data_IF_158226713431
#
_entry.id   IF_158226713431
#
_cell.length_a   1.000
_cell.length_b   1.000
_cell.length_c   1.000
_cell.angle_alpha   90.00
_cell.angle_beta   90.00
_cell.angle_gamma   90.00
#
_symmetry.space_group_name_H-M   'P 1'
#
loop_
_entity.id
_entity.type
_entity.pdbx_description
1 polymer ?
#
# COMPACT_ATOMS: atom_id res chain seq x y z
N UNK A 1 -14.66 55.88 43.26
CA UNK A 1 -14.73 55.46 41.72
C UNK A 1 -14.62 53.49 41.34
N UNK A 2 -13.84 53.48 42.06
CA UNK A 2 -13.63 51.52 41.96
C UNK A 2 -15.13 50.78 40.94
N UNK A 3 -16.44 50.76 42.01
CA UNK A 3 -17.82 50.03 41.08
C UNK A 3 -17.92 50.27 39.67
N UNK A 4 -17.69 51.17 38.97
CA UNK A 4 -18.03 51.29 37.51
C UNK A 4 -16.97 50.88 37.21
N UNK A 5 -15.69 51.14 37.04
CA UNK A 5 -14.93 50.03 36.04
C UNK A 5 -14.97 48.54 36.39
N UNK A 6 -15.18 47.88 37.61
CA UNK A 6 -15.14 46.89 37.68
C UNK A 6 -16.69 46.15 36.79
N UNK A 7 -17.58 46.74 36.62
CA UNK A 7 -18.88 46.67 35.98
C UNK A 7 -18.49 46.40 34.49
N UNK A 8 -17.64 47.17 33.82
CA UNK A 8 -17.27 47.51 32.91
C UNK A 8 -16.00 46.30 32.21
N UNK A 9 -15.36 46.39 33.16
CA UNK A 9 -14.23 45.17 32.80
C UNK A 9 -15.31 43.63 32.69
N UNK A 10 -16.18 43.40 33.54
CA UNK A 10 -16.99 42.60 33.57
C UNK A 10 -17.88 42.26 32.33
N UNK A 11 -18.51 43.50 32.04
CA UNK A 11 -19.55 43.65 30.25
C UNK A 11 -18.10 43.06 29.40
N UNK A 12 -17.12 43.68 29.53
CA UNK A 12 -15.69 43.15 28.34
C UNK A 12 -15.59 41.55 27.89
N UNK A 13 -15.83 41.50 29.88
CA UNK A 13 -14.88 40.04 29.45
C UNK A 13 -16.15 38.95 29.37
N UNK A 14 -17.33 39.65 29.46
CA UNK A 14 -18.53 38.48 29.29
C UNK A 14 -19.04 38.52 27.52
N UNK A 15 -18.74 39.78 26.97
CA UNK A 15 -18.13 39.98 25.31
C UNK A 15 -17.66 39.15 24.76
N UNK A 16 -16.14 38.99 25.42
CA UNK A 16 -15.08 38.40 24.92
C UNK A 16 -15.66 36.61 24.95
N UNK A 17 -16.00 36.19 25.72
CA UNK A 17 -16.48 35.28 26.69
C UNK A 17 -17.30 34.52 25.14
N UNK A 18 -18.36 35.22 24.91
CA UNK A 18 -19.50 34.94 24.35
C UNK A 18 -19.07 35.38 22.36
N UNK A 19 -17.92 35.71 22.38
CA UNK A 19 -17.66 35.92 21.13
C UNK A 19 -16.59 34.77 21.01
N UNK A 20 -15.90 34.02 21.76
CA UNK A 20 -15.47 32.80 21.56
C UNK A 20 -16.06 31.71 21.88
N UNK A 21 -17.77 31.56 22.53
CA UNK A 21 -18.63 30.67 22.18
C UNK A 21 -19.03 30.41 21.04
N UNK A 22 -19.24 31.75 20.22
CA UNK A 22 -20.05 31.67 18.90
C UNK A 22 -18.84 31.50 17.57
N UNK A 23 -17.30 31.69 18.12
CA UNK A 23 -16.32 31.42 17.41
C UNK A 23 -16.19 29.81 17.09
N UNK A 24 -16.00 28.98 18.40
CA UNK A 24 -16.49 27.91 18.31
C UNK A 24 -17.16 26.82 18.11
N UNK A 25 -18.74 27.31 18.01
CA UNK A 25 -19.85 26.80 17.55
C UNK A 25 -20.26 26.98 16.17
N UNK A 26 -19.62 28.45 15.36
CA UNK A 26 -19.92 28.53 13.79
C UNK A 26 -19.19 28.40 13.40
N UNK A 27 -17.93 28.12 13.70
CA UNK A 27 -16.38 28.04 12.66
C UNK A 27 -15.85 26.76 13.18
N UNK A 28 -15.24 26.49 14.26
CA UNK A 28 -14.70 25.11 15.01
C UNK A 28 -15.20 23.76 14.68
N UNK A 29 -16.37 23.74 14.98
CA UNK A 29 -17.42 22.54 15.42
C UNK A 29 -17.72 22.48 14.20
N UNK A 30 -18.56 22.93 12.95
CA UNK A 30 -18.91 22.60 11.49
C UNK A 30 -17.42 22.09 11.16
N UNK A 31 -16.38 22.87 11.06
CA UNK A 31 -15.30 22.72 10.29
C UNK A 31 -14.44 21.45 10.79
N UNK A 32 -13.98 20.87 12.14
CA UNK A 32 -14.26 19.66 12.81
C UNK A 32 -15.50 18.40 12.15
N UNK A 33 -16.18 18.61 12.43
CA UNK A 33 -17.29 17.81 11.31
C UNK A 33 -17.12 17.47 10.21
N UNK A 34 -16.81 18.29 9.27
CA UNK A 34 -16.57 17.88 7.74
C UNK A 34 -15.39 17.89 7.63
N UNK A 35 -14.04 18.18 8.16
CA UNK A 35 -13.19 17.26 8.25
C UNK A 35 -13.05 16.03 8.69
N UNK A 36 -13.63 15.63 9.76
CA UNK A 36 -13.74 14.24 10.31
C UNK A 36 -14.64 12.92 8.89
N UNK A 37 -15.79 13.42 8.42
CA UNK A 37 -16.57 13.28 7.50
C UNK A 37 -15.38 13.03 6.45
N UNK A 38 -14.93 14.23 5.73
CA UNK A 38 -14.11 14.08 5.05
C UNK A 38 -12.68 12.67 5.05
N UNK A 39 -12.67 12.75 6.37
CA UNK A 39 -11.43 11.48 6.64
C UNK A 39 -12.23 10.41 6.33
N UNK A 40 -12.92 10.36 6.64
CA UNK A 40 -13.96 8.93 7.18
C UNK A 40 -13.92 8.06 5.39
N UNK A 41 -14.74 9.19 4.33
CA UNK A 41 -14.86 9.13 3.10
C UNK A 41 -13.60 8.40 2.50
N UNK A 42 -12.16 9.25 2.50
CA UNK A 42 -11.34 9.05 2.44
C UNK A 42 -10.72 7.79 2.50
N UNK A 43 -10.32 7.57 4.12
CA UNK A 43 -10.22 5.82 4.98
C UNK A 43 -11.04 5.27 4.13
N UNK A 44 -12.63 5.44 3.83
CA UNK A 44 -13.44 4.30 3.04
C UNK A 44 -12.44 3.94 1.71
N UNK A 45 -12.42 5.06 0.64
CA UNK A 45 -11.96 5.17 -0.35
C UNK A 45 -10.18 4.04 -0.71
N UNK A 46 -9.85 4.58 -0.14
CA UNK A 46 -7.88 4.32 0.68
C UNK A 46 -8.05 2.84 0.71
N UNK A 47 -8.45 2.13 1.79
CA UNK A 47 -8.72 1.28 2.58
C UNK A 47 -9.51 0.04 1.44
N UNK A 48 -10.36 0.45 0.97
CA UNK A 48 -10.77 -0.11 0.37
C UNK A 48 -9.86 -1.44 -0.31
N UNK A 49 -10.72 -2.35 -0.84
CA UNK A 49 -9.98 -3.78 -1.14
C UNK A 49 -9.46 -3.81 -2.46
N UNK A 50 -10.28 -2.81 -3.36
CA UNK A 50 -10.46 -2.53 -4.76
C UNK A 50 -10.35 -1.13 -4.58
N UNK A 51 -9.35 -0.69 -5.97
CA UNK A 51 -9.36 0.93 -6.57
C UNK A 51 -10.99 0.83 -6.97
N UNK A 52 -11.06 2.18 -6.71
CA UNK A 52 -12.01 2.89 -7.40
C UNK A 52 -11.60 3.70 -8.55
N UNK A 53 -11.13 3.65 -9.56
CA UNK A 53 -10.57 4.37 -10.63
C UNK A 53 -11.66 6.47 -10.93
N UNK A 54 -12.89 5.67 -10.25
CA UNK A 54 -13.37 7.12 -9.88
C UNK A 54 -13.37 8.23 -8.66
N UNK A 55 -12.72 7.70 -7.74
CA UNK A 55 -12.51 7.70 -6.18
C UNK A 55 -11.25 8.00 -5.91
N UNK A 56 -10.36 6.91 -5.82
CA UNK A 56 -8.71 6.78 -5.98
C UNK A 56 -8.38 6.92 -7.34
N UNK A 57 -6.65 7.83 -6.96
CA UNK A 57 -5.63 7.22 -7.81
C UNK A 57 -4.68 6.57 -7.24
N UNK A 58 -3.43 6.29 -8.36
CA UNK A 58 -1.93 5.52 -7.98
C UNK A 58 -1.03 6.22 -9.01
N UNK A 59 0.45 6.57 -8.21
CA UNK A 59 1.09 7.32 -8.15
C UNK A 59 2.04 6.61 -7.75
N UNK A 60 3.52 6.95 -8.39
CA UNK A 60 4.69 7.18 -7.49
C UNK A 60 5.49 8.05 -7.00
N UNK A 61 4.54 9.17 -7.18
CA UNK A 61 5.32 10.37 -6.50
C UNK A 61 5.40 10.37 -4.99
N UNK A 62 6.47 9.64 -4.73
CA UNK A 62 7.20 9.56 -3.40
C UNK A 62 8.37 9.18 -3.04
N UNK A 63 9.39 9.81 -2.59
CA UNK A 63 11.10 9.54 -2.77
C UNK A 63 11.61 8.43 -2.75
N UNK A 64 10.93 7.32 -2.04
CA UNK A 64 11.90 5.80 -2.18
C UNK A 64 11.61 5.44 -3.64
N UNK A 65 10.23 5.60 -4.06
CA UNK A 65 9.60 5.08 -5.36
C UNK A 65 11.08 5.93 -6.64
N UNK A 66 10.84 6.87 -6.13
CA UNK A 66 11.65 7.99 -7.32
C UNK A 66 13.49 7.68 -7.39
N UNK A 67 13.82 7.10 -6.03
CA UNK A 67 15.12 6.45 -5.67
C UNK A 67 15.22 4.97 -6.45
N UNK A 68 14.54 4.23 -5.95
CA UNK A 68 14.53 2.76 -6.16
C UNK A 68 14.08 2.27 -7.94
N UNK A 69 13.45 3.59 -8.57
CA UNK A 69 12.65 2.83 -9.89
C UNK A 69 13.71 2.80 -10.06
N UNK A 70 14.78 3.60 -10.46
CA UNK A 70 16.29 4.08 -11.33
C UNK A 70 16.90 2.38 -11.55
N UNK A 71 17.32 1.69 -9.80
CA UNK A 71 17.86 0.50 -10.24
C UNK A 71 17.25 -0.48 -10.01
N UNK A 72 15.83 -0.63 -9.63
CA UNK A 72 14.80 -1.31 -9.71
C UNK A 72 14.56 -1.78 -11.21
N UNK A 73 14.20 -0.81 -11.88
CA UNK A 73 14.62 -0.82 -13.83
C UNK A 73 15.54 -1.22 -14.19
N UNK A 74 16.42 -1.55 -13.51
CA UNK A 74 17.67 -2.01 -14.19
C UNK A 74 17.98 -3.42 -13.94
N UNK A 75 17.56 -3.52 -12.73
CA UNK A 75 17.62 -5.31 -12.60
C UNK A 75 15.97 -6.15 -12.70
N UNK A 76 14.97 -5.37 -13.34
CA UNK A 76 14.07 -6.25 -13.93
C UNK A 76 14.24 -6.19 -15.53
N UNK A 77 15.20 -6.22 -15.61
CA UNK A 77 15.77 -6.31 -17.21
C UNK A 77 17.13 -7.51 -17.27
N UNK A 78 16.96 -7.76 -16.04
CA UNK A 78 17.83 -9.11 -15.71
C UNK A 78 17.58 -10.00 -14.98
N UNK A 79 16.40 -10.03 -14.52
CA UNK A 79 15.18 -11.08 -13.61
C UNK A 79 14.15 -10.28 -13.58
N UNK A 80 13.23 -11.10 -14.33
CA UNK A 80 11.88 -10.85 -14.36
C UNK A 80 11.42 -10.13 -12.91
N UNK A 81 11.68 -9.34 -12.18
CA UNK A 81 10.71 -8.75 -11.15
C UNK A 81 10.01 -7.94 -11.55
N UNK A 82 8.76 -7.72 -11.16
CA UNK A 82 7.81 -7.06 -11.53
C UNK A 82 7.82 -6.06 -9.81
N UNK A 83 8.76 -5.26 -9.35
CA UNK A 83 8.56 -3.76 -8.97
C UNK A 83 7.50 -2.94 -9.07
N UNK A 84 6.21 -3.20 -8.30
CA UNK A 84 5.62 -1.73 -8.99
C UNK A 84 6.06 -0.74 -8.10
N UNK A 85 6.31 0.30 -8.71
CA UNK A 85 6.58 1.50 -7.90
C UNK A 85 5.37 2.35 -7.81
N UNK A 86 4.56 2.15 -8.90
CA UNK A 86 3.22 2.70 -8.93
C UNK A 86 2.23 2.54 -7.98
N UNK A 87 2.27 2.10 -6.44
CA UNK A 87 1.61 1.70 -5.45
C UNK A 87 0.98 2.75 -4.53
N UNK A 88 1.03 4.18 -4.78
CA UNK A 88 0.99 5.40 -3.66
C UNK A 88 -0.47 5.26 -3.85
N UNK A 89 -1.59 4.61 -3.21
CA UNK A 89 -3.25 4.97 -3.15
C UNK A 89 -3.31 6.38 -2.55
N UNK A 90 -3.74 7.35 -3.56
CA UNK A 90 -4.72 9.03 -2.68
C UNK A 90 -6.15 9.00 -3.40
N UNK A 91 -7.13 9.48 -2.96
CA UNK A 91 -8.14 9.63 -3.11
C UNK A 91 -8.14 10.60 -4.28
N UNK A 92 -9.12 10.90 -4.88
CA UNK A 92 -9.38 12.37 -6.30
C UNK A 92 -10.58 12.96 -5.69
N UNK A 93 -10.10 14.10 -5.48
CA UNK A 93 -11.51 15.00 -5.47
C UNK A 93 -12.59 14.48 -5.99
N UNK A 94 -13.46 13.75 -6.03
CA UNK A 94 -14.80 13.64 -7.02
C UNK A 94 -15.48 14.57 -7.66
N UNK A 95 -15.24 15.32 -7.29
CA UNK A 95 -15.84 16.70 -7.87
C UNK A 95 -15.54 18.07 -7.30
N UNK A 96 -15.23 19.33 -7.63
CA UNK A 96 -14.98 20.85 -7.33
C UNK A 96 -15.37 21.01 -5.97
N UNK A 97 -17.12 20.51 -5.76
CA UNK A 97 -17.36 21.05 -4.87
C UNK A 97 -17.21 20.08 -3.61
N UNK A 98 -16.50 18.93 -3.43
CA UNK A 98 -15.95 17.85 -2.64
C UNK A 98 -14.63 18.71 -1.33
N UNK A 99 -14.87 19.56 -0.49
CA UNK A 99 -13.65 19.98 0.23
C UNK A 99 -12.64 18.85 0.15
N UNK A 100 -11.69 18.81 0.05
CA UNK A 100 -10.14 18.29 0.27
C UNK A 100 -10.37 18.36 1.71
N UNK A 101 -10.36 16.98 2.23
CA UNK A 101 -9.86 17.21 3.85
C UNK A 101 -8.55 17.62 3.80
N UNK A 102 -7.91 18.63 4.78
CA UNK A 102 -6.88 19.46 5.20
C UNK A 102 -6.21 19.08 5.56
N UNK A 103 -6.02 17.42 5.70
CA UNK A 103 -5.35 16.46 5.84
C UNK A 103 -5.26 15.11 4.86
N UNK A 104 -5.01 14.77 3.36
CA UNK A 104 -5.07 14.36 2.98
C UNK A 104 -4.66 12.57 3.27
N UNK A 105 -5.13 11.30 3.23
CA UNK A 105 -4.85 10.43 3.81
C UNK A 105 -4.02 9.82 2.14
N UNK A 106 -3.35 9.21 2.47
CA UNK A 106 -2.50 8.47 1.12
C UNK A 106 -2.05 7.05 2.12
N UNK A 107 -1.85 5.81 1.26
CA UNK A 107 -1.69 4.57 1.23
C UNK A 107 -0.70 4.19 0.31
N UNK A 108 0.31 3.45 0.85
CA UNK A 108 1.69 2.62 -0.13
C UNK A 108 0.70 1.14 0.13
N UNK A 109 0.30 0.47 -0.88
CA UNK A 109 0.08 -0.82 -1.47
C UNK A 109 1.13 -2.02 -1.75
N UNK A 110 0.79 -3.12 -0.91
CA UNK A 110 1.95 -3.43 -1.17
C UNK A 110 2.22 -4.49 -2.71
N UNK A 111 2.74 -4.23 -3.51
CA UNK A 111 2.73 -4.89 -4.73
C UNK A 111 3.06 -6.34 -4.90
N UNK A 112 3.86 -7.10 -3.96
CA UNK A 112 3.34 -8.05 -3.54
C UNK A 112 2.86 -9.21 -3.54
N UNK A 113 1.33 -8.47 -3.25
CA UNK A 113 0.38 -9.32 -3.23
C UNK A 113 -0.07 -10.23 -4.41
N UNK A 114 -0.15 -11.31 -4.28
CA UNK A 114 -0.30 -12.18 -5.74
C UNK A 114 -1.76 -11.60 -6.27
N UNK A 115 -1.58 -11.68 -7.46
CA UNK A 115 -3.32 -11.14 -8.13
C UNK A 115 -3.43 -12.39 -8.52
N UNK A 116 -3.11 -13.42 -9.48
CA UNK A 116 -3.20 -14.65 -9.93
C UNK A 116 -2.75 -16.01 -9.27
N UNK A 117 -3.22 -16.78 -9.45
CA UNK A 117 -2.67 -17.96 -8.67
C UNK A 117 -1.10 -18.38 -9.14
N UNK A 118 -0.73 -18.27 -10.48
CA UNK A 118 0.52 -18.75 -11.00
C UNK A 118 1.82 -17.49 -9.96
N UNK A 119 1.07 -16.35 -9.44
CA UNK A 119 2.00 -15.84 -8.78
C UNK A 119 2.62 -16.02 -7.50
N UNK A 120 1.70 -17.04 -7.05
CA UNK A 120 2.09 -17.69 -5.92
C UNK A 120 3.34 -18.51 -5.75
N UNK A 121 3.52 -19.02 -6.80
CA UNK A 121 4.97 -19.80 -7.04
C UNK A 121 6.22 -18.54 -7.22
N UNK A 122 5.64 -18.21 -8.80
CA UNK A 122 6.74 -16.86 -9.52
C UNK A 122 7.46 -16.14 -8.54
N UNK A 123 6.46 -15.25 -8.34
CA UNK A 123 7.13 -14.15 -7.17
C UNK A 123 8.01 -14.30 -6.07
N UNK A 124 7.65 -15.40 -5.34
CA UNK A 124 8.89 -15.50 -3.92
C UNK A 124 10.06 -16.26 -4.46
N UNK A 125 9.71 -17.35 -5.99
CA UNK A 125 10.64 -18.10 -6.10
C UNK A 125 11.92 -17.17 -6.48
N UNK A 126 11.31 -15.63 -6.97
CA UNK A 126 12.61 -14.70 -7.65
C UNK A 126 13.82 -14.72 -5.98
N UNK A 127 13.36 -14.66 -4.79
CA UNK A 127 13.62 -14.70 -3.80
C UNK A 127 14.81 -15.62 -3.40
N UNK A 128 14.68 -16.96 -3.39
CA UNK A 128 15.17 -18.03 -3.52
C UNK A 128 16.34 -18.06 -4.68
N UNK A 129 17.44 -17.90 -3.44
CA UNK A 129 19.09 -17.86 -4.96
C UNK A 129 19.27 -18.97 -5.51
N UNK A 130 18.64 -20.44 -5.02
CA UNK A 130 18.71 -21.61 -6.01
C UNK A 130 18.15 -22.38 -6.97
N UNK A 131 17.11 -20.86 -7.56
CA UNK A 131 16.10 -20.84 -8.65
C UNK A 131 16.76 -20.67 -10.02
N UNK A 132 17.97 -19.79 -9.52
CA UNK A 132 19.02 -19.52 -10.58
C UNK A 132 19.48 -20.39 -11.08
N UNK A 133 19.77 -21.84 -9.93
CA UNK A 133 20.64 -22.71 -10.76
C UNK A 133 19.37 -23.81 -11.58
N UNK A 134 18.31 -23.29 -11.45
CA UNK A 134 17.02 -24.34 -12.14
C UNK A 134 17.19 -24.02 -13.86
N UNK A 135 18.55 -23.99 -14.49
CA UNK A 135 18.75 -23.69 -15.73
C UNK A 135 18.70 -25.05 -16.11
N UNK A 136 18.44 -25.18 -17.49
CA UNK A 136 18.65 -26.61 -18.59
C UNK A 136 20.29 -27.29 -17.97
N UNK A 137 21.44 -26.38 -18.04
CA UNK A 137 22.61 -27.02 -18.04
C UNK A 137 22.83 -27.82 -17.08
N UNK A 138 22.12 -27.07 -15.46
CA UNK A 138 22.29 -27.61 -14.30
C UNK A 138 21.22 -28.84 -14.19
N UNK A 139 20.34 -28.59 -14.81
CA UNK A 139 19.54 -29.54 -14.86
C UNK A 139 20.29 -31.73 -15.52
N UNK A 140 21.06 -31.16 -16.69
CA UNK A 140 21.85 -31.83 -16.90
C UNK A 140 23.02 -32.74 -16.69
N UNK A 141 23.31 -31.91 -16.11
CA UNK A 141 24.41 -32.60 -15.04
C UNK A 141 24.07 -32.95 -13.62
N UNK A 142 22.73 -32.62 -12.91
CA UNK A 142 21.84 -33.20 -12.43
C UNK A 142 21.49 -34.33 -12.36
N UNK A 143 21.11 -34.71 -13.72
CA UNK A 143 19.85 -36.04 -14.28
C UNK A 143 21.86 -37.02 -14.49
N UNK A 144 22.86 -36.51 -15.21
CA UNK A 144 23.82 -37.08 -15.29
C UNK A 144 24.59 -37.57 -13.89
N UNK A 145 24.86 -37.19 -12.68
CA UNK A 145 24.83 -37.66 -11.15
C UNK A 145 24.28 -38.76 -11.20
N UNK A 146 22.90 -38.17 -11.17
CA UNK A 146 21.65 -38.96 -10.81
C UNK A 146 21.79 -40.37 -11.29
N UNK A 147 22.71 -40.76 -12.25
CA UNK A 147 22.75 -42.13 -13.01
C UNK A 147 23.22 -42.98 -11.83
N UNK A 148 24.24 -42.06 -10.79
CA UNK A 148 24.80 -43.46 -9.89
C UNK A 148 23.68 -43.42 -8.70
N UNK A 149 23.71 -44.77 -8.56
CA UNK A 149 22.89 -45.47 -7.10
C UNK A 149 22.67 -44.32 -6.06
N UNK A 150 24.70 -44.17 -5.41
CA UNK A 150 24.59 -42.90 -4.57
C UNK A 150 24.04 -41.72 -4.35
N UNK A 151 23.83 -41.13 -5.75
CA UNK A 151 23.30 -40.01 -5.72
C UNK A 151 21.81 -39.94 -6.55
N UNK A 152 21.76 -40.47 -6.53
CA UNK A 152 19.73 -39.99 -7.41
C UNK A 152 18.99 -39.57 -6.50
N UNK A 153 19.62 -39.12 -5.58
CA UNK A 153 19.13 -38.12 -4.65
C UNK A 153 19.44 -36.46 -5.42
N UNK A 154 20.33 -36.53 -6.23
CA UNK A 154 20.71 -35.18 -6.45
C UNK A 154 20.31 -35.38 -8.44
N UNK A 155 19.37 -36.06 -8.53
CA UNK A 155 18.62 -35.75 -10.04
C UNK A 155 17.68 -34.91 -9.91
N UNK A 156 17.22 -34.16 -11.26
CA UNK A 156 16.59 -33.22 -11.20
C UNK A 156 15.10 -33.49 -11.04
N UNK A 157 14.86 -34.69 -10.87
CA UNK A 157 13.35 -35.14 -10.30
C UNK A 157 13.24 -35.10 -8.61
N UNK A 158 14.49 -35.40 -8.22
CA UNK A 158 14.51 -35.31 -6.75
C UNK A 158 14.61 -34.04 -5.72
N UNK A 159 16.05 -33.27 -6.79
CA UNK A 159 15.95 -32.03 -6.11
C UNK A 159 16.03 -31.14 -7.00
N UNK A 160 14.69 -30.06 -6.75
CA UNK A 160 14.34 -29.46 -7.35
C UNK A 160 14.48 -27.83 -6.97
N UNK A 161 15.26 -27.05 -7.50
CA UNK A 161 15.72 -25.64 -7.11
C UNK A 161 14.96 -25.17 -7.66
N UNK A 162 14.39 -23.91 -6.70
CA UNK A 162 14.07 -22.56 -6.51
C UNK A 162 12.44 -23.47 -6.34
N UNK A 163 12.03 -24.41 -5.64
CA UNK A 163 10.79 -24.64 -5.34
C UNK A 163 10.13 -24.18 -4.55
N UNK A 164 8.78 -23.57 -4.65
CA UNK A 164 7.98 -23.30 -3.69
C UNK A 164 6.58 -23.38 -3.72
N UNK A 165 6.50 -23.94 -2.77
CA UNK A 165 5.00 -24.43 -2.42
C UNK A 165 3.58 -23.65 -2.22
N UNK A 166 2.51 -24.01 -3.37
CA UNK A 166 1.62 -22.84 -3.11
C UNK A 166 0.24 -23.65 -2.60
N UNK A 167 0.59 -24.84 -2.77
CA UNK A 167 -0.47 -26.17 -1.75
C UNK A 167 -0.73 -24.71 -0.02
N UNK A 168 0.42 -24.56 0.50
CA UNK A 168 0.30 -23.89 1.85
C UNK A 168 -0.56 -22.84 2.00
N UNK A 169 -0.90 -22.77 0.70
CA UNK A 169 -1.73 -20.73 0.82
C UNK A 169 -3.69 -21.42 0.67
N UNK A 170 -4.36 -20.84 1.59
CA UNK A 170 -5.60 -21.22 1.58
C UNK A 170 -6.38 -20.76 0.18
N UNK A 171 -7.25 -21.61 -0.54
CA UNK A 171 -7.74 -20.90 -1.40
C UNK A 171 -8.70 -19.67 -1.25
N UNK A 172 -9.58 -19.47 0.10
CA UNK A 172 -10.21 -18.40 0.25
C UNK A 172 -9.15 -17.38 -0.19
N UNK A 173 -7.77 -17.26 0.12
CA UNK A 173 -6.93 -16.20 -0.07
C UNK A 173 -6.59 -15.44 -1.83
N UNK A 174 -6.69 -17.04 -2.15
CA UNK A 174 -6.82 -16.23 -3.67
C UNK A 174 -8.03 -15.69 -4.26
N UNK A 175 -8.99 -15.86 -3.78
CA UNK A 175 -10.20 -15.85 -4.69
C UNK A 175 -10.84 -14.15 -4.25
N UNK A 176 -9.95 -13.56 -3.21
CA UNK A 176 -10.10 -12.45 -2.29
C UNK A 176 -9.83 -11.09 -3.22
N UNK A 177 -8.67 -11.71 -3.72
CA UNK A 177 -7.68 -10.69 -4.55
C UNK A 177 -8.31 -9.73 -5.99
N UNK A 178 -9.04 -8.33 -5.69
CA UNK A 178 -9.09 -7.63 -6.75
C UNK A 178 -7.94 -6.57 -5.84
N UNK A 179 -6.83 -5.79 -6.17
CA UNK A 179 -6.32 -5.10 -6.11
C UNK A 179 -6.36 -4.43 -7.93
N UNK A 180 -7.33 -4.20 -8.44
CA UNK A 180 -7.21 -3.50 -9.22
C UNK A 180 -7.15 -1.80 -8.81
#
# INVERSE_FOLDING_TARGET
MAKGQVLIEAVIGLTLMLLVVLMLQQQLMPAAHNNEAALTAQRHAIWARTADPEVTQTTDDYPSARASGRVLSSLSNLVELDFDTNNLRTSVAADEQTEAADYPMARITDAWSPTRAEQLQSRPALFVLNSLLSNRVVTVVQDGLGWLPIAKELASDSLIFGHVDADVVPERALTQIPYR
#
